data_IF_065391630846
#
_entry.id   IF_065391630846
#
_cell.length_a   1.000
_cell.length_b   1.000
_cell.length_c   1.000
_cell.angle_alpha   90.00
_cell.angle_beta   90.00
_cell.angle_gamma   90.00
#
_symmetry.space_group_name_H-M   'P 1'
#
loop_
_entity.id
_entity.type
_entity.pdbx_description
1 polymer ?
#
# COMPACT_ATOMS: atom_id res chain seq x y z
N UNK A 1 -4.38 -50.88 36.22
CA UNK A 1 -3.06 -49.65 35.69
C UNK A 1 -2.74 -50.14 34.47
N UNK A 2 -2.92 -49.41 33.45
CA UNK A 2 -2.49 -50.01 32.63
C UNK A 2 -1.23 -49.36 32.06
N UNK A 3 -0.59 -50.74 31.92
CA UNK A 3 1.88 -50.20 31.89
C UNK A 3 1.68 -49.19 30.30
N UNK A 4 2.02 -48.38 30.16
CA UNK A 4 2.34 -47.69 29.03
C UNK A 4 3.46 -48.43 28.17
N UNK A 5 4.25 -48.62 29.13
CA UNK A 5 5.45 -49.56 28.31
C UNK A 5 4.85 -50.82 27.24
N UNK A 6 3.73 -51.57 27.81
CA UNK A 6 2.89 -52.86 27.37
C UNK A 6 2.72 -52.11 25.80
N UNK A 7 2.18 -50.72 25.75
CA UNK A 7 0.90 -50.65 24.72
C UNK A 7 2.04 -50.55 23.25
N UNK A 8 3.61 -49.64 23.92
CA UNK A 8 4.26 -48.99 22.78
C UNK A 8 5.22 -50.44 22.39
N UNK A 9 5.37 -51.40 23.02
CA UNK A 9 6.11 -52.64 22.61
C UNK A 9 5.18 -53.46 21.69
N UNK A 10 3.87 -53.49 21.60
CA UNK A 10 2.81 -53.94 21.17
C UNK A 10 2.52 -53.32 19.89
N UNK A 11 2.70 -52.25 19.84
CA UNK A 11 2.58 -51.86 18.27
C UNK A 11 3.73 -51.71 17.74
N UNK A 12 5.11 -51.73 18.20
CA UNK A 12 6.26 -52.16 17.45
C UNK A 12 6.32 -53.43 16.85
N UNK A 13 6.21 -54.33 17.65
CA UNK A 13 5.61 -55.72 17.25
C UNK A 13 4.93 -56.14 15.97
N UNK A 14 3.73 -55.39 16.43
CA UNK A 14 2.54 -55.38 14.93
C UNK A 14 3.19 -54.72 14.26
N UNK A 15 3.95 -53.84 14.00
CA UNK A 15 4.37 -53.08 12.98
C UNK A 15 5.59 -54.40 12.19
N UNK A 16 6.37 -54.70 12.76
CA UNK A 16 7.74 -55.78 12.33
C UNK A 16 6.77 -56.78 11.44
N UNK A 17 5.57 -57.28 12.58
CA UNK A 17 5.19 -58.62 11.79
C UNK A 17 4.15 -58.15 10.49
N UNK A 18 4.26 -57.13 10.14
CA UNK A 18 2.97 -56.46 9.00
C UNK A 18 4.12 -56.26 8.11
N UNK A 19 5.34 -56.33 8.08
CA UNK A 19 6.57 -56.18 7.35
C UNK A 19 6.86 -57.52 5.94
N UNK A 20 6.51 -58.38 6.79
CA UNK A 20 6.54 -59.88 5.96
C UNK A 20 5.59 -60.19 4.76
N UNK A 21 4.20 -59.36 4.89
CA UNK A 21 3.26 -59.83 3.85
C UNK A 21 2.81 -58.66 2.65
N UNK A 22 2.47 -59.25 1.69
CA UNK A 22 2.11 -58.60 0.38
C UNK A 22 2.22 -57.07 0.48
N UNK A 23 2.30 -56.73 -0.79
CA UNK A 23 2.42 -54.85 -1.08
C UNK A 23 1.07 -54.29 -0.85
N UNK A 24 0.01 -54.57 -0.94
CA UNK A 24 -1.10 -54.36 -0.31
C UNK A 24 -1.03 -53.46 1.31
N UNK A 25 -0.23 -54.94 2.49
CA UNK A 25 -0.55 -54.08 3.84
C UNK A 25 0.76 -53.15 3.72
N UNK A 26 1.80 -53.05 2.85
CA UNK A 26 2.73 -52.01 3.02
C UNK A 26 1.99 -50.61 3.08
N UNK A 27 1.02 -50.47 2.01
CA UNK A 27 0.47 -49.18 1.17
C UNK A 27 -0.43 -48.71 1.95
N UNK A 28 -1.22 -49.97 2.96
CA UNK A 28 -2.27 -49.26 4.03
C UNK A 28 -1.90 -49.20 5.46
N UNK A 29 -0.61 -49.34 5.46
CA UNK A 29 0.49 -48.81 6.56
C UNK A 29 0.91 -47.16 6.37
N UNK A 30 1.44 -46.94 5.09
CA UNK A 30 1.96 -46.02 4.38
C UNK A 30 0.44 -44.91 4.96
N UNK A 31 -0.42 -45.40 4.02
CA UNK A 31 -2.00 -44.46 4.44
C UNK A 31 -2.12 -44.09 5.70
N UNK A 32 -2.24 -44.95 6.60
CA UNK A 32 -2.65 -44.46 7.88
C UNK A 32 -1.42 -44.01 8.66
N UNK A 33 0.23 -44.22 8.42
CA UNK A 33 1.22 -43.36 9.04
C UNK A 33 0.62 -41.87 8.73
N UNK A 34 0.54 -41.58 7.32
CA UNK A 34 0.04 -40.43 6.43
C UNK A 34 -1.14 -39.72 7.03
N UNK A 35 -2.15 -40.17 7.51
CA UNK A 35 -3.69 -40.11 8.24
C UNK A 35 -3.28 -39.68 9.60
N UNK A 36 -2.42 -40.16 10.38
CA UNK A 36 -2.14 -40.26 11.59
C UNK A 36 -1.26 -38.70 11.61
N UNK A 37 0.08 -38.85 11.10
CA UNK A 37 0.45 -37.41 10.46
C UNK A 37 0.05 -35.85 10.05
N UNK A 38 -1.38 -35.84 9.56
CA UNK A 38 -2.06 -35.00 9.46
C UNK A 38 -3.19 -35.05 10.14
N UNK A 39 -3.40 -35.88 10.96
CA UNK A 39 -4.35 -35.47 11.76
C UNK A 39 -3.48 -34.34 13.10
N UNK A 40 -2.50 -35.08 13.23
CA UNK A 40 -1.25 -34.34 14.03
C UNK A 40 -0.88 -32.78 13.62
N UNK A 41 -0.78 -32.48 12.48
CA UNK A 41 -0.58 -31.69 11.84
C UNK A 41 -1.70 -30.56 11.62
N UNK A 42 -3.13 -31.11 11.59
CA UNK A 42 -4.00 -30.04 11.60
C UNK A 42 -4.71 -29.81 13.30
N UNK A 43 -4.68 -30.55 13.38
CA UNK A 43 -4.66 -30.21 14.93
C UNK A 43 -3.71 -29.17 15.53
N UNK A 44 -2.53 -29.24 15.20
CA UNK A 44 -1.31 -28.46 15.75
C UNK A 44 -1.23 -26.93 15.04
N UNK A 45 -2.47 -27.18 13.34
CA UNK A 45 -2.41 -25.90 12.60
C UNK A 45 -2.80 -24.47 13.33
N UNK A 46 -3.22 -24.33 14.22
CA UNK A 46 -3.62 -23.18 14.81
C UNK A 46 -2.17 -22.52 15.43
N UNK A 47 -1.65 -23.39 16.14
CA UNK A 47 -0.72 -22.69 16.73
C UNK A 47 0.48 -22.84 15.65
N UNK A 48 0.80 -23.48 14.72
CA UNK A 48 1.81 -22.83 13.07
C UNK A 48 1.26 -21.88 12.54
N UNK A 49 0.16 -21.38 12.27
CA UNK A 49 -0.38 -20.02 12.45
C UNK A 49 0.24 -19.17 13.15
N UNK A 50 0.16 -19.28 14.56
CA UNK A 50 -0.11 -18.39 15.17
C UNK A 50 1.39 -18.35 15.67
N UNK A 51 2.06 -18.95 15.64
CA UNK A 51 4.08 -18.65 15.33
C UNK A 51 4.38 -18.00 14.28
N UNK A 52 4.13 -18.48 13.30
CA UNK A 52 4.33 -18.06 11.75
C UNK A 52 3.50 -16.23 11.56
N UNK A 53 2.65 -15.76 12.25
CA UNK A 53 2.65 -14.60 12.62
C UNK A 53 2.71 -13.72 13.80
N UNK A 54 3.37 -14.77 14.69
CA UNK A 54 4.43 -13.77 15.91
C UNK A 54 5.48 -13.45 14.94
N UNK A 55 6.31 -14.57 14.24
CA UNK A 55 7.78 -14.75 13.77
C UNK A 55 7.82 -13.08 12.37
N UNK A 56 7.04 -13.06 11.97
CA UNK A 56 6.29 -12.11 10.88
C UNK A 56 6.14 -10.55 11.69
N UNK A 57 5.59 -10.62 12.65
CA UNK A 57 5.20 -9.51 13.53
C UNK A 57 6.87 -8.96 14.12
N UNK A 58 7.42 -9.96 14.53
CA UNK A 58 9.10 -9.64 14.90
C UNK A 58 9.50 -8.90 14.22
N UNK A 59 9.66 -9.40 12.90
CA UNK A 59 10.11 -9.09 11.27
C UNK A 59 9.76 -7.84 10.91
N UNK A 60 8.39 -7.32 11.19
CA UNK A 60 7.84 -5.78 11.13
C UNK A 60 8.36 -5.06 12.18
N UNK A 61 8.73 -5.20 13.72
CA UNK A 61 8.82 -4.39 15.05
C UNK A 61 10.37 -4.00 14.42
N UNK A 62 11.21 -5.52 14.61
CA UNK A 62 12.61 -5.08 14.12
C UNK A 62 12.48 -4.26 12.87
N UNK A 63 11.91 -4.17 11.78
CA UNK A 63 12.02 -3.27 10.69
C UNK A 63 11.93 -1.98 11.20
N UNK A 64 11.27 -1.42 11.83
CA UNK A 64 10.56 -0.30 12.19
C UNK A 64 11.30 0.61 13.35
N UNK A 65 12.02 -0.53 14.39
CA UNK A 65 13.04 -0.35 15.18
C UNK A 65 14.40 0.07 14.98
N UNK A 66 15.25 -0.04 14.00
CA UNK A 66 16.37 -0.30 13.09
C UNK A 66 16.03 0.87 12.11
N UNK A 67 15.30 1.75 12.25
CA UNK A 67 14.92 3.14 11.06
C UNK A 67 14.99 4.32 12.26
N UNK A 68 15.37 4.08 13.24
CA UNK A 68 14.95 5.33 14.52
C UNK A 68 16.69 4.95 15.42
N UNK A 69 17.55 6.00 15.31
CA UNK A 69 19.10 5.62 15.93
C UNK A 69 18.71 5.12 17.42
N UNK A 70 20.10 4.58 17.95
CA UNK A 70 19.31 4.44 19.28
C UNK A 70 19.33 5.42 20.27
N UNK A 71 19.36 6.38 20.22
CA UNK A 71 19.98 7.59 20.65
C UNK A 71 18.79 8.26 21.19
N UNK A 72 17.65 7.87 19.93
CA UNK A 72 16.42 9.02 20.03
C UNK A 72 15.05 7.84 20.29
N UNK A 73 15.48 6.42 20.22
CA UNK A 73 14.04 5.95 20.40
C UNK A 73 13.59 5.82 21.75
N UNK A 74 12.62 6.00 21.84
CA UNK A 74 11.36 5.73 22.82
C UNK A 74 10.32 4.85 22.80
N UNK A 75 10.14 4.66 23.61
CA UNK A 75 8.44 3.40 24.02
C UNK A 75 7.82 4.58 23.01
N UNK A 76 6.85 3.93 22.58
CA UNK A 76 5.78 4.66 21.35
C UNK A 76 4.41 4.50 22.11
N UNK A 77 3.94 5.66 22.25
CA UNK A 77 2.52 5.67 23.15
C UNK A 77 1.84 4.68 22.64
N UNK A 78 1.36 3.79 23.85
CA UNK A 78 0.07 2.70 23.45
C UNK A 78 -0.49 2.40 22.60
N UNK A 79 -1.42 3.80 22.96
CA UNK A 79 -2.93 4.24 21.99
C UNK A 79 -2.14 3.96 20.59
N UNK A 80 -1.41 4.23 19.86
CA UNK A 80 -0.78 4.04 18.48
C UNK A 80 -0.15 3.00 18.11
N UNK A 81 1.10 2.42 19.21
CA UNK A 81 1.18 1.41 18.93
C UNK A 81 0.28 -0.06 18.80
N UNK A 82 -0.32 -0.09 19.78
CA UNK A 82 -0.96 -1.31 19.71
C UNK A 82 -1.97 -1.65 18.42
N UNK A 83 -2.67 -0.79 18.49
CA UNK A 83 -3.77 -0.90 16.81
C UNK A 83 -2.75 -1.48 16.12
N UNK A 84 -1.62 -0.52 15.79
CA UNK A 84 -0.73 -0.85 14.50
C UNK A 84 -0.18 -2.19 14.73
N UNK A 85 0.62 -2.88 15.62
CA UNK A 85 0.76 -4.22 16.24
C UNK A 85 0.11 -5.16 15.12
N UNK A 86 -1.30 -4.71 16.06
CA UNK A 86 -2.79 -6.14 16.21
C UNK A 86 -2.85 -5.94 14.34
N UNK A 87 -2.87 -4.46 13.43
CA UNK A 87 -3.22 -4.86 12.17
C UNK A 87 -1.97 -5.50 11.51
N UNK A 88 -0.46 -5.07 11.61
CA UNK A 88 0.60 -5.39 11.04
C UNK A 88 0.61 -7.36 11.00
N UNK A 89 -0.05 -7.74 11.95
CA UNK A 89 0.58 -9.36 12.49
C UNK A 89 -0.56 -10.12 10.84
N UNK A 90 -1.19 -9.42 10.40
CA UNK A 90 -1.89 -9.89 9.25
C UNK A 90 -1.98 -9.18 8.08
N UNK A 91 -1.12 -8.30 7.73
CA UNK A 91 -0.52 -7.11 6.72
C UNK A 91 0.25 -8.42 5.43
N UNK A 92 0.60 -8.27 4.53
CA UNK A 92 1.40 -9.45 3.56
C UNK A 92 2.60 -8.61 3.28
N UNK A 93 3.59 -9.62 3.34
CA UNK A 93 5.71 -9.12 2.71
C UNK A 93 4.76 -8.87 1.44
N UNK A 94 5.99 -7.26 1.29
CA UNK A 94 6.06 -6.41 0.05
C UNK A 94 4.55 -5.87 -0.17
N UNK A 95 3.40 -5.47 0.86
CA UNK A 95 2.42 -4.75 0.43
C UNK A 95 2.91 -2.68 0.68
N UNK A 96 2.64 -2.48 -0.45
CA UNK A 96 3.32 -1.13 0.01
C UNK A 96 2.32 -0.50 1.14
N UNK A 97 0.98 -0.66 1.69
CA UNK A 97 0.54 -0.34 2.97
C UNK A 97 1.17 -0.83 3.90
N UNK A 98 1.56 -1.91 4.19
CA UNK A 98 2.51 -2.83 5.69
C UNK A 98 3.46 -1.63 5.46
N UNK A 99 4.19 -1.54 4.34
CA UNK A 99 5.15 -0.16 4.66
C UNK A 99 4.65 0.93 5.43
N UNK A 100 3.75 1.15 5.19
CA UNK A 100 3.15 2.51 6.08
C UNK A 100 2.73 2.73 7.34
N UNK A 101 2.43 1.44 7.60
CA UNK A 101 2.23 0.99 9.30
C UNK A 101 3.60 1.05 9.94
N UNK A 102 4.94 0.44 9.13
CA UNK A 102 6.15 0.18 9.81
C UNK A 102 6.73 1.65 9.81
N UNK A 103 6.45 2.37 8.77
CA UNK A 103 7.05 3.95 9.04
C UNK A 103 6.15 4.40 10.29
N UNK A 104 5.02 4.51 10.28
CA UNK A 104 4.13 5.31 11.39
C UNK A 104 4.79 4.68 13.21
N UNK A 105 4.97 3.66 12.78
CA UNK A 105 5.33 2.88 13.96
C UNK A 105 6.90 3.29 14.56
N UNK A 106 7.64 3.69 12.99
CA UNK A 106 8.74 4.04 13.56
C UNK A 106 8.96 5.30 14.03
N UNK A 107 8.15 6.30 13.43
CA UNK A 107 7.78 7.89 13.61
C UNK A 107 7.36 7.64 15.52
N UNK A 108 6.50 6.35 15.89
CA UNK A 108 5.76 6.92 16.99
C UNK A 108 7.43 6.34 18.24
N UNK A 109 8.03 5.30 17.39
CA UNK A 109 9.30 5.19 18.47
C UNK A 109 10.61 6.39 18.24
N UNK A 110 10.33 7.38 17.59
CA UNK A 110 11.86 8.45 17.97
C UNK A 110 11.53 9.32 18.30
N UNK A 111 12.25 10.01 19.26
CA UNK A 111 11.68 11.37 20.27
C UNK A 111 11.80 12.28 19.18
N UNK A 112 12.15 12.77 18.48
CA UNK A 112 12.42 14.03 18.01
C UNK A 112 11.35 14.27 16.83
N UNK A 113 10.53 12.95 16.06
CA UNK A 113 9.71 12.72 15.11
C UNK A 113 7.87 12.06 15.72
N UNK A 114 8.32 11.52 17.20
CA UNK A 114 6.90 11.42 17.66
C UNK A 114 5.52 12.34 17.43
N UNK A 115 5.99 13.70 17.05
CA UNK A 115 4.67 14.25 16.96
C UNK A 115 4.44 14.28 15.78
N UNK A 116 4.92 13.96 14.42
CA UNK A 116 4.48 13.03 13.78
C UNK A 116 3.60 11.82 13.90
N UNK A 117 3.68 10.85 14.20
CA UNK A 117 2.70 10.13 14.54
C UNK A 117 1.49 10.21 14.99
N UNK A 118 0.45 11.03 14.27
CA UNK A 118 -0.89 11.43 14.62
C UNK A 118 -1.48 10.12 14.23
N UNK A 119 -2.11 9.66 15.56
CA UNK A 119 -3.55 8.53 15.72
C UNK A 119 -4.26 8.28 14.58
N UNK A 120 -4.49 9.51 14.04
CA UNK A 120 -5.71 9.24 12.91
C UNK A 120 -4.95 9.09 11.45
N UNK A 121 -3.70 8.85 11.78
CA UNK A 121 -3.27 8.00 10.52
C UNK A 121 -3.16 6.95 10.12
N UNK A 122 -3.52 5.90 11.23
CA UNK A 122 -4.10 4.65 11.60
C UNK A 122 -5.33 4.54 11.09
N UNK A 123 -6.04 5.22 11.13
CA UNK A 123 -7.10 5.18 10.76
C UNK A 123 -7.24 5.12 9.41
N UNK A 124 -6.02 6.02 8.55
CA UNK A 124 -6.00 6.39 6.94
C UNK A 124 -5.58 5.20 6.30
N UNK A 125 -4.46 4.89 6.92
CA UNK A 125 -3.70 3.65 6.31
C UNK A 125 -5.16 2.36 6.57
N UNK A 126 -5.82 2.36 7.05
CA UNK A 126 -6.67 1.14 7.50
C UNK A 126 -7.74 0.85 6.44
N UNK A 127 -7.69 2.29 5.60
CA UNK A 127 -8.68 2.41 4.91
C UNK A 127 -8.20 2.53 3.56
N UNK A 128 -6.73 2.32 2.87
CA UNK A 128 -6.14 2.79 1.68
C UNK A 128 -6.07 1.66 1.28
N UNK A 129 -6.39 1.38 -0.68
CA UNK A 129 -6.13 0.65 -1.55
C UNK A 129 -4.39 0.89 -1.70
N UNK A 130 -3.87 -0.14 -2.23
CA UNK A 130 -2.24 -0.33 -2.97
C UNK A 130 -2.00 1.20 -3.87
N UNK A 131 -3.40 1.44 -5.22
CA UNK A 131 -3.36 2.09 -6.07
C UNK A 131 -3.44 3.39 -5.48
N UNK A 132 -4.21 3.67 -4.45
CA UNK A 132 -4.15 5.40 -3.82
C UNK A 132 -3.01 5.95 -3.33
N UNK A 133 -2.20 4.70 -3.37
CA UNK A 133 -1.06 5.58 -2.63
C UNK A 133 0.00 5.55 -3.71
N UNK A 134 0.05 4.93 -5.36
CA UNK A 134 0.78 5.44 -5.98
C UNK A 134 0.21 6.90 -6.60
N UNK A 135 -1.08 7.05 -6.54
CA UNK A 135 -1.88 8.18 -6.76
C UNK A 135 -1.34 9.53 -5.72
N UNK A 136 -1.02 8.97 -4.46
CA UNK A 136 -0.78 10.36 -3.83
C UNK A 136 0.58 10.17 -3.82
N UNK A 137 1.38 9.68 -4.11
CA UNK A 137 2.80 9.89 -4.14
C UNK A 137 3.08 10.97 -5.59
N UNK A 138 2.40 10.32 -6.68
CA UNK A 138 2.14 11.55 -7.81
C UNK A 138 2.01 13.03 -7.69
N UNK A 139 0.56 12.94 -6.67
CA UNK A 139 0.44 14.37 -6.11
C UNK A 139 1.11 14.99 -5.13
N UNK A 140 2.15 14.15 -4.65
CA UNK A 140 3.10 14.92 -3.71
C UNK A 140 4.33 15.42 -4.43
N UNK A 141 4.55 14.66 -5.66
CA UNK A 141 5.75 14.99 -6.42
C UNK A 141 5.56 16.35 -7.40
N UNK A 142 4.49 16.74 -7.43
CA UNK A 142 3.81 18.17 -8.21
C UNK A 142 2.77 18.67 -7.30
N UNK A 143 3.03 20.48 -7.63
CA UNK A 143 2.05 21.43 -7.01
C UNK A 143 0.76 20.84 -7.02
N UNK A 144 0.25 20.74 -8.08
CA UNK A 144 -0.75 20.01 -9.10
C UNK A 144 -0.79 18.98 -10.13
N UNK A 145 -1.64 18.07 -10.13
CA UNK A 145 -1.71 17.18 -11.13
C UNK A 145 -3.66 17.49 -11.57
N UNK A 146 -2.68 16.80 -12.98
CA UNK A 146 -4.38 17.36 -13.67
C UNK A 146 -5.24 16.01 -14.41
N UNK A 147 -6.12 15.98 -14.03
CA UNK A 147 -7.22 14.66 -14.05
C UNK A 147 -7.78 14.97 -15.50
N UNK A 148 -7.77 14.40 -16.34
CA UNK A 148 -8.92 14.49 -17.30
C UNK A 148 -9.89 12.97 -17.28
N UNK A 149 -11.14 13.26 -17.98
CA UNK A 149 -12.42 12.76 -17.70
C UNK A 149 -13.24 13.16 -19.05
N UNK A 150 -13.87 11.89 -18.89
CA UNK A 150 -15.13 12.15 -19.71
C UNK A 150 -16.48 13.05 -18.78
N UNK A 151 -16.85 14.08 -19.70
CA UNK A 151 -17.84 14.90 -18.95
C UNK A 151 -19.07 14.14 -18.80
N UNK A 152 -19.95 14.03 -17.42
CA UNK A 152 -20.43 13.70 -16.88
C UNK A 152 -20.97 11.78 -16.76
N UNK A 153 -19.53 11.43 -16.58
CA UNK A 153 -19.26 9.95 -16.48
C UNK A 153 -18.01 10.29 -15.81
N UNK A 154 -18.55 8.55 -14.66
CA UNK A 154 -17.21 8.68 -13.72
C UNK A 154 -16.60 7.30 -14.14
N UNK A 155 -15.97 7.12 -15.40
CA UNK A 155 -14.86 6.39 -16.12
C UNK A 155 -13.46 6.81 -16.45
N UNK A 156 -12.73 5.76 -16.11
CA UNK A 156 -11.57 5.79 -16.45
C UNK A 156 -10.99 6.09 -17.79
N UNK A 157 -10.56 7.06 -18.50
CA UNK A 157 -10.21 7.40 -19.37
C UNK A 157 -8.41 6.79 -20.08
N UNK A 158 -8.73 5.78 -20.96
CA UNK A 158 -7.63 5.44 -21.67
C UNK A 158 -6.97 6.41 -22.44
N UNK A 159 -5.30 5.60 -22.18
CA UNK A 159 -4.28 6.80 -23.43
C UNK A 159 -5.02 7.17 -24.95
N UNK A 160 -5.75 5.88 -25.21
CA UNK A 160 -6.11 6.02 -26.81
C UNK A 160 -7.12 7.20 -26.72
N UNK A 161 -8.45 6.87 -25.97
CA UNK A 161 -9.40 8.08 -26.32
C UNK A 161 -8.47 9.64 -25.19
N UNK A 162 -8.13 9.50 -24.93
CA UNK A 162 -6.99 10.88 -23.56
C UNK A 162 -6.28 11.60 -25.39
N UNK A 163 -5.65 10.76 -26.34
CA UNK A 163 -5.16 11.37 -26.97
C UNK A 163 -5.90 11.73 -28.07
N UNK A 164 -6.88 11.06 -28.43
CA UNK A 164 -7.84 11.65 -29.33
C UNK A 164 -8.49 12.82 -29.53
N UNK A 165 -8.83 13.10 -27.93
CA UNK A 165 -9.59 14.07 -27.32
C UNK A 165 -8.30 15.21 -27.58
N UNK A 166 -7.53 15.51 -27.10
CA UNK A 166 -6.52 15.88 -27.50
C UNK A 166 -6.18 16.68 -28.84
N UNK A 167 -6.56 15.50 -29.98
CA UNK A 167 -6.08 15.81 -30.78
C UNK A 167 -7.08 16.45 -32.01
N UNK A 168 -8.66 16.24 -31.37
CA UNK A 168 -9.89 17.07 -31.91
C UNK A 168 -9.74 18.82 -31.27
N UNK A 169 -8.78 18.91 -29.99
CA UNK A 169 -8.92 20.07 -29.45
C UNK A 169 -8.56 21.13 -30.34
N UNK A 170 -8.65 21.91 -30.07
CA UNK A 170 -8.03 23.35 -30.90
C UNK A 170 -6.63 23.91 -30.28
N UNK A 171 -6.11 23.33 -29.18
CA UNK A 171 -5.22 23.58 -28.68
C UNK A 171 -4.01 23.59 -29.42
N UNK A 172 -2.88 24.18 -29.54
CA UNK A 172 -1.88 24.52 -30.36
C UNK A 172 -1.08 23.12 -29.34
N UNK A 173 0.06 22.90 -29.95
CA UNK A 173 1.07 21.36 -29.86
C UNK A 173 1.89 21.83 -28.92
N UNK A 174 2.40 22.18 -28.35
CA UNK A 174 2.88 22.73 -27.34
C UNK A 174 1.86 22.92 -25.97
N UNK A 175 0.89 23.25 -25.47
CA UNK A 175 -0.22 23.26 -25.12
C UNK A 175 -0.55 21.61 -24.57
N UNK A 176 -0.84 21.06 -25.86
CA UNK A 176 -1.61 19.59 -25.64
C UNK A 176 -0.19 18.57 -25.26
N UNK A 177 1.10 19.14 -25.53
CA UNK A 177 2.26 18.74 -24.70
C UNK A 177 2.12 18.82 -23.30
N UNK A 178 2.12 19.86 -22.60
CA UNK A 178 2.10 20.28 -21.33
C UNK A 178 0.77 19.32 -20.77
N UNK A 179 -0.21 19.78 -21.28
CA UNK A 179 -1.40 18.85 -20.46
C UNK A 179 -1.31 17.37 -20.34
N UNK A 180 -0.84 16.85 -21.55
CA UNK A 180 -0.37 15.07 -21.56
C UNK A 180 1.15 15.54 -20.21
N UNK A 181 1.85 16.14 -20.16
CA UNK A 181 3.05 15.71 -19.20
C UNK A 181 2.81 16.37 -17.75
N UNK A 182 1.55 16.97 -17.35
CA UNK A 182 0.94 17.32 -15.91
C UNK A 182 -0.32 16.40 -15.88
N UNK A 183 -0.51 15.63 -17.18
CA UNK A 183 -1.87 14.84 -16.55
C UNK A 183 -1.53 13.35 -16.02
N UNK A 184 -2.33 13.16 -14.83
CA UNK A 184 -1.84 11.77 -14.33
C UNK A 184 -1.70 10.84 -15.28
N UNK A 185 -0.76 9.68 -14.75
CA UNK A 185 -0.56 8.25 -15.97
C UNK A 185 -1.38 7.64 -14.83
N UNK A 186 -2.56 7.82 -15.79
CA UNK A 186 -3.44 6.17 -15.21
C UNK A 186 -3.23 5.23 -15.70
N UNK A 187 -2.54 4.93 -16.26
CA UNK A 187 -1.59 3.29 -16.83
C UNK A 187 -0.67 2.85 -15.57
N UNK A 188 0.06 3.51 -14.54
CA UNK A 188 0.56 2.99 -13.60
C UNK A 188 -0.17 2.29 -12.66
N UNK A 189 -1.56 2.56 -12.41
CA UNK A 189 -2.24 2.13 -11.61
C UNK A 189 -2.71 0.38 -11.89
N UNK A 190 -2.62 -0.62 -10.71
CA UNK A 190 -2.79 -1.52 -11.35
C UNK A 190 -4.37 -2.37 -11.58
N UNK A 191 -5.22 -1.41 -11.20
CA UNK A 191 -6.64 -1.56 -12.05
C UNK A 191 -7.28 -0.04 -12.03
N UNK A 192 -6.76 0.61 -13.10
CA UNK A 192 -7.03 1.74 -13.59
C UNK A 192 -8.61 2.15 -13.50
N UNK A 193 -9.14 1.32 -14.11
CA UNK A 193 -10.89 1.24 -14.05
C UNK A 193 -11.57 1.91 -12.68
N UNK A 194 -10.72 1.07 -11.37
CA UNK A 194 -11.78 1.48 -10.44
C UNK A 194 -10.47 3.66 -9.79
N UNK A 195 -9.94 4.12 -10.62
CA UNK A 195 -9.89 5.28 -10.90
C UNK A 195 -10.51 6.35 -9.70
N UNK A 196 -12.08 6.76 -10.38
CA UNK A 196 -12.96 6.91 -10.25
C UNK A 196 -13.01 6.93 -8.12
N UNK A 197 -13.20 5.52 -8.33
CA UNK A 197 -13.57 5.23 -6.46
C UNK A 197 -12.23 5.62 -5.77
N UNK A 198 -10.55 5.97 -6.18
CA UNK A 198 -9.79 5.96 -5.58
C UNK A 198 -9.72 7.63 -5.38
N UNK A 199 -10.10 8.44 -6.32
CA UNK A 199 -10.05 9.90 -6.43
C UNK A 199 -11.67 10.13 -5.09
N UNK A 200 -12.37 9.82 -5.18
CA UNK A 200 -13.30 9.78 -4.25
C UNK A 200 -12.98 9.21 -2.72
N UNK A 201 -12.64 8.45 -2.53
CA UNK A 201 -12.08 8.34 -1.06
C UNK A 201 -10.80 8.62 -1.25
N UNK A 202 -9.98 9.03 -1.44
CA UNK A 202 -8.78 9.95 -1.04
C UNK A 202 -9.29 11.65 -0.71
N UNK A 203 -10.80 11.93 -1.45
CA UNK A 203 -10.95 13.45 -1.21
C UNK A 203 -11.73 12.95 0.26
N UNK A 204 -12.20 12.14 0.03
CA UNK A 204 -13.35 11.35 1.47
C UNK A 204 -12.43 11.87 2.40
N UNK A 205 -10.71 11.12 2.23
CA UNK A 205 -10.11 10.28 3.96
C UNK A 205 -9.32 12.42 4.02
N UNK A 206 -9.61 13.22 2.74
CA UNK A 206 -9.32 14.53 3.46
C UNK A 206 -7.46 14.59 2.41
N UNK A 207 -6.81 13.71 1.82
CA UNK A 207 -5.83 13.99 1.69
C UNK A 207 -5.63 14.55 0.25
N UNK A 208 -6.69 14.45 -0.64
CA UNK A 208 -6.69 15.23 -1.69
C UNK A 208 -7.56 16.36 -1.97
N UNK A 209 -7.85 17.53 -2.59
CA UNK A 209 -8.35 18.29 -3.15
C UNK A 209 -8.48 19.10 -4.23
N UNK A 210 -9.76 19.59 -5.05
CA UNK A 210 -9.82 20.11 -6.31
C UNK A 210 -9.07 21.19 -6.24
N UNK A 211 -8.38 21.55 -6.94
CA UNK A 211 -7.77 23.08 -7.06
C UNK A 211 -7.40 23.74 -8.47
N UNK A 212 -8.85 24.33 -8.63
CA UNK A 212 -8.54 24.53 -10.09
C UNK A 212 -8.01 26.20 -9.97
N UNK A 213 -6.59 26.41 -9.48
CA UNK A 213 -5.96 27.96 -9.42
C UNK A 213 -5.21 28.14 -11.09
N UNK A 214 -5.31 26.56 -11.93
CA UNK A 214 -5.22 26.65 -12.99
C UNK A 214 -5.94 27.00 -14.38
N UNK A 215 -7.46 27.70 -13.82
CA UNK A 215 -8.53 28.04 -14.68
C UNK A 215 -7.67 29.34 -15.28
N UNK A 216 -7.46 30.15 -14.79
CA UNK A 216 -6.60 31.32 -15.64
C UNK A 216 -5.99 30.53 -16.50
N UNK A 217 -5.11 29.55 -17.19
CA UNK A 217 -4.70 28.81 -18.30
C UNK A 217 -6.38 28.23 -18.83
N UNK A 218 -7.42 28.04 -18.46
CA UNK A 218 -8.32 27.75 -18.91
C UNK A 218 -8.71 28.13 -19.55
N UNK A 219 -8.94 29.51 -19.53
CA UNK A 219 -9.40 31.01 -20.36
C UNK A 219 -8.27 30.57 -21.75
N UNK A 220 -7.18 30.68 -21.80
CA UNK A 220 -6.74 30.05 -22.66
C UNK A 220 -6.55 29.10 -23.90
N UNK A 221 -6.80 28.09 -23.39
CA UNK A 221 -7.38 26.51 -23.73
C UNK A 221 -9.01 26.91 -24.18
N UNK A 222 -9.54 27.55 -24.40
CA UNK A 222 -11.10 28.04 -24.97
C UNK A 222 -11.78 26.88 -25.21
N UNK A 223 -12.17 26.31 -23.58
CA UNK A 223 -12.67 24.84 -23.78
C UNK A 223 -14.28 25.71 -23.21
N UNK A 224 -14.79 25.90 -24.90
CA UNK A 224 -15.70 26.49 -25.12
C UNK A 224 -16.93 25.52 -24.70
N UNK A 225 -18.38 25.91 -24.21
CA UNK A 225 -19.15 25.17 -24.74
C UNK A 225 -19.90 24.93 -25.76
N UNK A 226 -19.20 24.55 -26.81
CA UNK A 226 -20.20 24.31 -28.08
C UNK A 226 -19.55 22.93 -28.82
N UNK A 227 -20.16 22.09 -28.56
CA UNK A 227 -20.20 20.97 -29.97
C UNK A 227 -19.10 20.16 -29.89
N UNK A 228 -17.85 19.46 -28.45
CA UNK A 228 -18.17 18.16 -27.98
C UNK A 228 -18.19 18.54 -26.63
N UNK A 229 -18.91 17.84 -26.27
CA UNK A 229 -19.62 17.96 -24.42
C UNK A 229 -18.84 16.87 -23.97
N UNK A 230 -17.87 15.89 -24.05
CA UNK A 230 -17.51 15.20 -23.17
C UNK A 230 -15.91 14.86 -23.06
N UNK A 231 -15.23 15.98 -22.76
CA UNK A 231 -14.10 16.13 -22.21
C UNK A 231 -13.85 17.12 -20.98
N UNK A 232 -13.83 16.55 -19.75
CA UNK A 232 -13.60 17.08 -18.54
C UNK A 232 -11.78 17.40 -18.21
N UNK A 233 -11.39 18.49 -17.85
CA UNK A 233 -10.00 18.47 -17.17
C UNK A 233 -9.98 19.51 -16.01
N UNK A 234 -9.62 19.01 -14.70
CA UNK A 234 -9.47 19.85 -13.55
C UNK A 234 -8.38 19.51 -12.63
N UNK A 235 -7.72 20.32 -12.48
CA UNK A 235 -6.61 20.32 -11.61
C UNK A 235 -6.88 20.04 -9.93
N UNK A 236 -5.97 18.82 -9.32
CA UNK A 236 -6.41 18.13 -7.83
C UNK A 236 -4.64 18.90 -7.66
N UNK A 237 -5.08 18.49 -5.74
CA UNK A 237 -3.81 18.84 -5.40
C UNK A 237 -3.70 18.23 -4.03
N UNK A 238 -2.43 17.99 -3.34
CA UNK A 238 -2.55 17.10 -2.15
C UNK A 238 -2.82 18.35 -1.14
N UNK A 239 -4.01 17.72 0.41
CA UNK A 239 -4.15 18.37 1.20
C UNK A 239 -3.06 19.04 2.20
N UNK A 240 -3.07 20.23 2.84
CA UNK A 240 -2.42 19.81 4.45
C UNK A 240 -2.12 18.52 4.86
N UNK A 241 -3.13 18.11 5.35
CA UNK A 241 -3.46 16.89 6.33
C UNK A 241 -2.73 15.47 5.36
N UNK A 242 -2.66 15.68 3.92
CA UNK A 242 -1.93 15.01 2.71
C UNK A 242 -0.57 14.54 2.90
N UNK A 243 0.10 15.91 3.41
CA UNK A 243 1.52 16.01 3.41
C UNK A 243 1.89 15.74 4.59
N UNK A 244 1.11 16.05 5.91
CA UNK A 244 1.40 15.47 7.18
C UNK A 244 1.37 13.64 7.37
N UNK A 245 0.28 13.22 6.33
CA UNK A 245 0.26 11.97 6.48
C UNK A 245 1.62 11.02 5.64
N UNK A 246 2.11 11.57 4.97
CA UNK A 246 2.85 11.18 3.60
C UNK A 246 4.36 11.73 4.67
N UNK A 247 4.77 12.66 5.40
CA UNK A 247 5.53 12.89 5.93
C UNK A 247 5.67 11.79 7.27
N UNK A 248 4.71 11.14 8.01
CA UNK A 248 4.55 10.20 8.78
C UNK A 248 4.79 9.01 8.38
N UNK A 249 3.69 8.62 7.29
CA UNK A 249 3.37 7.19 7.09
C UNK A 249 4.40 6.88 5.82
N UNK A 250 5.84 7.52 5.12
CA UNK A 250 6.08 7.29 4.07
C UNK A 250 7.99 7.76 4.62
N UNK A 251 8.64 7.14 3.80
CA UNK A 251 10.69 7.20 3.78
C UNK A 251 10.39 8.78 4.12
N UNK A 252 11.60 9.17 3.83
CA UNK A 252 11.78 10.75 3.85
C UNK A 252 12.27 10.93 2.60
N UNK A 253 11.38 10.63 1.24
CA UNK A 253 11.88 11.08 -0.28
C UNK A 253 13.31 12.08 -0.11
N UNK A 254 14.45 12.28 -0.50
CA UNK A 254 15.02 13.59 -0.36
C UNK A 254 14.24 14.30 -1.73
N UNK A 255 13.97 15.15 -1.00
CA UNK A 255 13.07 16.45 -1.80
C UNK A 255 14.35 16.87 -2.94
N UNK A 256 14.66 16.58 -4.21
CA UNK A 256 15.49 17.15 -4.85
C UNK A 256 16.00 18.67 -5.07
N UNK A 257 16.06 19.24 -4.42
CA UNK A 257 16.87 20.81 -4.12
C UNK A 257 17.06 20.61 -5.53
N UNK A 258 16.46 21.02 -6.39
CA UNK A 258 16.92 21.93 -7.75
C UNK A 258 17.51 23.41 -6.84
N UNK A 259 19.09 23.40 -6.97
CA UNK A 259 19.63 24.71 -6.14
C UNK A 259 19.23 25.68 -7.52
N UNK A 260 18.61 26.42 -7.32
CA UNK A 260 18.66 27.75 -7.99
C UNK A 260 20.23 27.90 -7.24
N UNK A 261 20.97 28.11 -7.72
CA UNK A 261 22.31 29.06 -7.27
C UNK A 261 21.74 30.59 -7.47
N UNK A 262 21.66 31.09 -6.16
CA UNK A 262 22.11 32.30 -5.94
C UNK A 262 23.53 32.95 -6.65
N UNK A 263 23.24 33.80 -8.01
CA UNK A 263 24.11 34.43 -8.62
C UNK A 263 24.46 35.57 -7.84
N UNK A 264 25.16 35.58 -6.63
CA UNK A 264 26.44 36.43 -6.18
C UNK A 264 27.39 36.36 -6.31
N UNK A 265 27.78 37.98 -6.70
CA UNK A 265 28.98 38.57 -6.94
C UNK A 265 30.67 37.83 -6.72
N UNK A 266 31.13 37.82 -7.95
CA UNK A 266 32.50 37.93 -8.14
C UNK A 266 32.67 38.79 -9.72
N UNK A 267 32.71 40.16 -10.08
CA UNK A 267 34.11 40.81 -10.78
C UNK A 267 32.82 42.15 -10.96
#
# INVERSE_FOLDING_TARGET
MTDPHVVVASTVAAAQAAATVTPRTVEQIDKFGTDVAKTIRLLLFPFQIGGALQDRLERYIDRAIRQVPEERRIEPVESVAYPIVEKLRFQPEHDPITELYIQLLSRAMDRERVGEAHPAFFSVITQMAPDELIFLHDFASRDETLIMSPVGQKVYPDQAWRQSRLDKSELSVDVRKEVEDQTFAYEALGQPELFPVYLEHLQHLGLIEYHNQRAQHYKQLDLRPRDDSELSIFSMRITHFGHLFLKACTKDVPCGNANVASTASTL
#
